data_IF_025119411015
#
_entry.id   IF_025119411015
#
_cell.length_a   1.000
_cell.length_b   1.000
_cell.length_c   1.000
_cell.angle_alpha   90.00
_cell.angle_beta   90.00
_cell.angle_gamma   90.00
#
_symmetry.space_group_name_H-M   'P 1'
#
loop_
_entity.id
_entity.type
_entity.pdbx_description
1 polymer ?
#
# COMPACT_ATOMS: atom_id res chain seq x y z
N UNK A 1 11.64 21.24 -17.03
CA UNK A 1 11.62 20.71 -15.33
C UNK A 1 12.35 20.59 -14.52
N UNK A 2 12.63 20.44 -13.40
CA UNK A 2 13.42 19.21 -12.69
C UNK A 2 12.46 18.25 -12.41
N UNK A 3 13.18 16.99 -12.40
CA UNK A 3 12.51 16.11 -12.04
C UNK A 3 12.06 15.56 -10.63
N UNK A 4 10.59 15.23 -10.34
CA UNK A 4 10.60 14.88 -9.00
C UNK A 4 10.88 13.25 -8.14
N UNK A 5 11.12 13.47 -7.00
CA UNK A 5 11.62 12.67 -6.21
C UNK A 5 10.95 11.19 -6.87
N UNK A 6 10.02 10.92 -6.89
CA UNK A 6 9.27 9.41 -7.13
C UNK A 6 9.73 9.58 -8.74
N UNK A 7 10.40 10.36 -9.29
CA UNK A 7 11.03 10.00 -11.15
C UNK A 7 12.45 9.70 -11.11
N UNK A 8 12.74 9.92 -9.74
CA UNK A 8 14.71 9.38 -9.60
C UNK A 8 14.73 8.39 -9.47
N UNK A 9 13.75 7.16 -8.61
CA UNK A 9 13.78 6.14 -8.42
C UNK A 9 14.09 5.06 -9.76
N UNK A 10 15.39 4.41 -9.61
CA UNK A 10 14.88 3.07 -11.03
C UNK A 10 14.17 2.22 -10.75
N UNK A 11 12.93 2.44 -11.55
CA UNK A 11 12.21 1.63 -11.75
C UNK A 11 12.72 0.23 -12.57
N UNK A 12 13.44 0.11 -13.30
CA UNK A 12 14.02 -0.96 -13.61
C UNK A 12 14.62 -2.06 -12.60
N UNK A 13 15.42 -1.43 -11.97
CA UNK A 13 15.79 -2.46 -10.52
C UNK A 13 15.12 -2.51 -9.08
N UNK A 14 13.91 -1.53 -9.18
CA UNK A 14 12.88 -1.37 -8.23
C UNK A 14 12.12 -2.95 -7.60
N UNK A 15 12.33 -3.76 -6.69
CA UNK A 15 11.91 -4.65 -6.62
C UNK A 15 10.66 -4.48 -5.80
N UNK A 16 9.59 -5.79 -5.63
CA UNK A 16 8.61 -5.69 -4.65
C UNK A 16 8.94 -5.61 -3.06
N UNK A 17 7.84 -4.52 -1.94
CA UNK A 17 8.62 -3.92 -1.17
C UNK A 17 7.88 -3.44 -0.50
N UNK A 18 8.23 -2.63 0.85
CA UNK A 18 8.13 -1.32 1.29
C UNK A 18 9.08 -0.40 1.59
N UNK A 19 8.85 0.60 0.46
CA UNK A 19 10.10 1.31 0.93
C UNK A 19 9.61 2.78 1.13
N UNK A 20 10.61 3.44 1.86
CA UNK A 20 10.28 4.88 2.33
C UNK A 20 10.68 5.76 1.03
N UNK A 21 9.33 6.71 0.34
CA UNK A 21 9.39 7.39 -0.57
C UNK A 21 10.05 8.84 -0.54
N UNK A 22 9.52 9.22 0.91
CA UNK A 22 10.23 10.78 1.22
C UNK A 22 9.27 10.89 2.82
N UNK A 23 9.83 11.49 3.30
CA UNK A 23 9.84 12.20 4.58
C UNK A 23 10.00 14.18 4.61
N UNK A 24 8.45 14.32 4.85
CA UNK A 24 8.13 15.58 4.80
C UNK A 24 7.99 16.57 6.38
N UNK A 25 8.84 17.48 6.52
CA UNK A 25 8.49 17.91 7.81
C UNK A 25 7.31 19.00 7.89
N UNK A 26 6.00 18.86 8.51
CA UNK A 26 4.78 19.44 8.32
C UNK A 26 4.98 19.80 10.07
N UNK A 27 5.30 21.22 10.16
CA UNK A 27 4.97 22.35 11.30
C UNK A 27 6.23 21.49 12.23
N UNK A 28 5.85 20.82 13.44
CA UNK A 28 6.53 20.08 14.55
C UNK A 28 6.66 18.79 14.34
N UNK A 29 5.98 18.35 13.16
CA UNK A 29 6.19 16.75 12.96
C UNK A 29 6.55 16.32 11.64
N UNK A 30 6.51 14.72 11.46
CA UNK A 30 6.99 14.69 10.43
C UNK A 30 6.07 13.35 9.98
N UNK A 31 6.13 13.46 8.84
CA UNK A 31 5.05 12.36 7.63
C UNK A 31 6.14 11.99 7.12
N UNK A 32 5.98 10.42 7.55
CA UNK A 32 6.57 9.52 6.14
C UNK A 32 5.94 9.09 5.12
N UNK A 33 5.71 9.14 4.09
CA UNK A 33 5.13 8.59 2.96
C UNK A 33 5.69 7.30 2.12
N UNK A 34 5.40 6.23 2.26
CA UNK A 34 5.69 4.97 2.16
C UNK A 34 5.21 4.29 0.57
N UNK A 35 6.25 3.49 0.06
CA UNK A 35 5.98 3.22 -1.44
C UNK A 35 5.48 1.47 -0.54
N UNK A 36 3.97 0.92 -0.95
CA UNK A 36 3.39 0.04 -0.95
C UNK A 36 3.58 -1.07 -1.89
N UNK A 37 4.92 -1.21 -2.39
CA UNK A 37 5.14 -1.77 -3.86
C UNK A 37 4.72 -3.95 -4.15
N UNK A 38 4.04 -3.76 -4.75
CA UNK A 38 3.03 -4.76 -4.71
C UNK A 38 3.93 -5.58 -5.98
N UNK A 39 3.73 -5.02 -7.02
CA UNK A 39 4.45 -5.49 -8.35
C UNK A 39 5.56 -4.92 -8.96
N UNK A 40 6.18 -6.11 -9.48
CA UNK A 40 7.51 -5.69 -10.20
C UNK A 40 7.40 -4.48 -11.24
N UNK A 41 7.63 -3.40 -11.08
CA UNK A 41 7.09 -2.48 -12.38
C UNK A 41 8.03 -2.89 -13.47
N UNK A 42 7.11 -2.44 -14.55
CA UNK A 42 7.86 -2.93 -16.18
C UNK A 42 8.03 -4.41 -16.62
N UNK A 43 7.77 -5.26 -15.00
CA UNK A 43 8.31 -7.03 -15.59
C UNK A 43 7.31 -8.11 -15.33
N UNK A 44 6.08 -7.02 -14.21
CA UNK A 44 4.92 -8.18 -14.49
C UNK A 44 4.23 -7.14 -14.78
N UNK A 45 2.69 -8.22 -14.88
CA UNK A 45 1.21 -7.25 -14.87
C UNK A 45 1.06 -6.28 -13.82
N UNK A 46 0.55 -4.98 -14.45
CA UNK A 46 0.03 -4.32 -13.54
C UNK A 46 -1.15 -4.53 -12.80
N UNK A 47 -1.98 -4.50 -11.61
CA UNK A 47 -2.69 -4.44 -10.92
C UNK A 47 -4.36 -4.41 -11.43
N UNK A 48 -5.30 -5.58 -11.71
CA UNK A 48 -6.65 -4.82 -12.26
C UNK A 48 -6.74 -3.46 -11.38
N UNK A 49 -7.60 -2.61 -12.02
CA UNK A 49 -8.27 -1.76 -11.43
C UNK A 49 -9.35 -2.13 -10.37
N UNK A 50 -10.47 -3.17 -10.08
CA UNK A 50 -11.22 -3.57 -9.11
C UNK A 50 -10.39 -4.09 -8.33
N UNK A 51 -9.34 -4.82 -8.28
CA UNK A 51 -9.02 -5.62 -7.29
C UNK A 51 -8.41 -4.58 -6.45
N UNK A 52 -7.50 -3.42 -7.32
CA UNK A 52 -6.69 -2.61 -6.49
C UNK A 52 -7.49 -1.37 -5.90
N UNK A 53 -8.75 -1.13 -6.08
CA UNK A 53 -9.88 -0.56 -5.86
C UNK A 53 -10.63 -0.84 -4.55
N UNK A 54 -10.69 -2.45 -4.58
CA UNK A 54 -10.89 -3.12 -3.44
C UNK A 54 -9.79 -3.46 -2.26
N UNK A 55 -8.84 -3.31 -2.49
CA UNK A 55 -7.51 -3.18 -1.70
C UNK A 55 -7.18 -2.08 -1.02
N UNK A 56 -7.62 -1.23 -1.49
CA UNK A 56 -7.72 0.56 -1.39
C UNK A 56 -9.31 0.33 0.32
N UNK A 57 -10.01 0.17 -0.44
CA UNK A 57 -11.42 0.08 0.47
C UNK A 57 -10.93 -0.75 2.25
N UNK A 58 -10.09 -1.93 1.54
CA UNK A 58 -10.41 -2.78 2.68
C UNK A 58 -9.29 -2.45 3.37
N UNK A 59 -7.93 -1.77 2.91
CA UNK A 59 -6.89 -1.72 4.19
C UNK A 59 -6.90 0.03 4.51
N UNK A 60 -7.66 1.12 3.64
CA UNK A 60 -7.82 2.02 4.91
C UNK A 60 -9.19 2.33 5.80
N UNK A 61 -9.77 1.22 5.47
CA UNK A 61 -10.67 0.24 6.46
C UNK A 61 -9.66 0.04 7.78
N UNK A 62 -9.19 -1.27 7.48
CA UNK A 62 -8.31 -1.79 8.67
C UNK A 62 -7.28 -0.94 9.53
N UNK A 63 -6.80 -0.24 8.68
CA UNK A 63 -5.96 0.86 8.91
C UNK A 63 -6.12 1.77 10.08
N UNK A 64 -7.05 2.39 9.51
CA UNK A 64 -8.01 3.46 10.37
C UNK A 64 -8.64 3.04 11.79
N UNK A 65 -8.97 1.90 11.97
CA UNK A 65 -9.93 0.97 12.85
C UNK A 65 -8.68 0.21 13.32
N UNK A 66 -7.21 0.45 13.08
CA UNK A 66 -5.88 -0.09 13.94
C UNK A 66 -5.91 0.24 15.37
N UNK A 67 -6.20 -0.77 16.30
CA UNK A 67 -5.67 0.08 17.98
C UNK A 67 -4.86 0.72 18.05
N UNK A 68 -3.58 0.83 17.71
CA UNK A 68 -2.72 1.15 17.91
C UNK A 68 -2.22 2.01 16.89
N UNK A 69 -2.68 2.07 15.18
CA UNK A 69 -2.11 3.09 14.88
C UNK A 69 -3.33 3.67 13.83
N UNK A 70 -4.18 3.35 14.24
CA UNK A 70 -5.30 4.51 13.93
C UNK A 70 -5.17 6.13 13.82
N UNK A 71 -4.26 6.80 15.02
CA UNK A 71 -4.58 7.63 15.47
C UNK A 71 -2.92 8.49 14.55
N UNK A 72 -2.29 7.81 13.60
CA UNK A 72 -1.32 7.96 12.81
C UNK A 72 -1.37 7.81 11.24
N UNK A 73 -2.41 7.07 10.92
CA UNK A 73 -2.60 6.86 9.49
C UNK A 73 -3.15 8.12 8.76
N UNK A 74 -2.45 8.63 7.77
CA UNK A 74 -2.96 9.58 7.28
C UNK A 74 -3.65 9.98 5.73
N UNK A 75 -3.06 8.76 5.22
CA UNK A 75 -3.74 8.27 3.99
C UNK A 75 -3.15 6.88 3.60
N UNK A 76 -4.06 6.33 3.02
CA UNK A 76 -3.88 5.00 2.02
C UNK A 76 -4.32 5.39 0.67
N UNK A 77 -4.22 4.97 -0.52
CA UNK A 77 -4.75 4.98 -1.56
C UNK A 77 -3.40 4.66 -2.64
N UNK A 78 -3.98 3.66 -4.07
CA UNK A 78 -3.25 2.74 -5.10
C UNK A 78 -2.49 4.53 -5.93
N UNK A 79 -1.10 3.81 -6.79
CA UNK A 79 -0.61 4.32 -7.63
C UNK A 79 -1.25 4.54 -8.72
N UNK A 80 -0.92 5.65 -9.51
CA UNK A 80 -1.39 5.39 -10.95
C UNK A 80 -0.96 4.59 -11.68
N UNK A 81 0.33 4.06 -11.44
CA UNK A 81 0.82 2.75 -12.29
C UNK A 81 0.54 1.92 -12.08
N UNK A 82 -0.64 1.42 -11.30
CA UNK A 82 -1.19 -0.13 -10.77
C UNK A 82 -0.70 -0.49 -10.25
N UNK A 83 1.02 -0.64 -9.74
CA UNK A 83 1.68 -1.19 -8.56
C UNK A 83 1.96 -1.15 -7.75
N UNK A 84 0.77 -0.56 -6.55
CA UNK A 84 0.92 -0.89 -5.32
C UNK A 84 0.05 0.46 -5.24
N UNK A 85 0.68 0.40 -3.58
CA UNK A 85 -0.53 1.50 -2.45
C UNK A 85 0.75 2.96 -2.20
N UNK A 86 0.22 4.35 -2.12
CA UNK A 86 0.99 4.76 -1.10
C UNK A 86 0.33 4.76 0.44
N UNK A 87 1.18 4.60 1.06
CA UNK A 87 0.70 5.05 2.83
C UNK A 87 1.44 6.25 3.60
N UNK A 88 1.06 7.00 3.91
CA UNK A 88 1.46 8.60 4.75
C UNK A 88 0.73 7.99 6.20
N UNK A 89 2.19 8.36 6.47
CA UNK A 89 1.95 7.89 8.53
C UNK A 89 2.55 8.86 9.12
N UNK A 90 1.84 9.74 10.05
CA UNK A 90 2.85 10.57 11.30
C UNK A 90 3.90 9.81 11.63
N UNK A 91 5.17 10.42 12.13
CA UNK A 91 6.47 9.95 12.50
C UNK A 91 7.52 10.01 11.78
N UNK A 92 8.87 10.10 12.26
CA UNK A 92 10.30 9.66 11.50
C UNK A 92 9.92 8.09 11.46
N UNK A 93 9.83 7.50 10.48
CA UNK A 93 9.63 5.71 10.60
C UNK A 93 10.35 5.29 9.56
N UNK A 94 11.09 4.29 9.58
CA UNK A 94 11.77 3.23 8.36
C UNK A 94 10.76 2.44 8.05
N UNK A 95 10.93 1.56 7.15
CA UNK A 95 10.03 0.35 6.17
C UNK A 95 9.78 -0.90 7.16
N UNK A 96 10.93 -1.39 8.19
CA UNK A 96 10.80 -2.06 9.09
C UNK A 96 9.73 -1.82 10.54
N UNK A 97 9.67 -0.44 10.45
CA UNK A 97 9.21 -0.09 11.70
C UNK A 97 7.30 -0.74 11.20
N UNK A 98 6.88 -0.32 10.07
CA UNK A 98 5.42 -0.69 9.32
C UNK A 98 5.32 -2.01 9.00
N UNK A 99 6.69 -3.27 8.72
CA UNK A 99 6.72 -4.23 8.22
C UNK A 99 5.37 -5.17 8.95
N UNK A 100 5.23 -5.10 10.12
CA UNK A 100 4.37 -6.05 11.14
C UNK A 100 3.32 -5.52 10.63
N UNK A 101 2.64 -3.94 10.37
CA UNK A 101 1.26 -3.36 10.18
C UNK A 101 1.01 -3.90 8.62
N UNK A 102 1.73 -3.85 8.19
CA UNK A 102 1.67 -4.30 6.53
C UNK A 102 1.39 -5.92 6.58
N UNK A 103 1.85 -7.03 7.30
CA UNK A 103 1.77 -7.92 7.35
C UNK A 103 0.44 -8.74 8.10
N UNK A 104 -0.83 -7.53 9.14
CA UNK A 104 -1.57 -7.64 9.62
C UNK A 104 -2.59 -7.16 8.43
N UNK A 105 -1.92 -5.97 7.80
CA UNK A 105 -3.17 -5.54 6.28
C UNK A 105 -3.32 -6.68 5.85
N UNK A 106 -2.49 -6.77 5.26
CA UNK A 106 -2.40 -7.82 3.59
C UNK A 106 -3.17 -9.29 3.97
N UNK A 107 -2.69 -9.55 5.67
CA UNK A 107 -3.47 -10.87 5.93
C UNK A 107 -5.17 -10.67 6.37
N UNK A 108 -5.41 -9.53 6.60
CA UNK A 108 -6.43 -9.02 6.80
C UNK A 108 -7.23 -9.21 5.63
N UNK A 109 -6.52 -8.37 4.17
CA UNK A 109 -7.47 -8.60 3.15
C UNK A 109 -7.62 -9.85 2.77
N UNK A 110 -6.19 -10.87 2.74
CA UNK A 110 -6.31 -12.21 1.98
C UNK A 110 -7.19 -12.90 2.51
N UNK A 111 -7.93 -12.77 3.97
CA UNK A 111 -8.65 -13.59 4.31
C UNK A 111 -10.45 -12.77 4.20
N UNK A 112 -10.25 -11.36 3.75
CA UNK A 112 -11.64 -10.89 4.23
C UNK A 112 -12.77 -11.86 3.36
N UNK A 113 -13.84 -11.68 4.57
CA UNK A 113 -14.93 -12.63 3.34
C UNK A 113 -16.10 -11.35 4.07
N UNK A 114 -17.28 -11.42 3.19
CA UNK A 114 -18.45 -9.85 3.30
C UNK A 114 -18.32 -9.00 2.19
N UNK A 115 -19.05 -8.22 2.85
CA UNK A 115 -19.40 -6.69 2.19
C UNK A 115 -18.11 -6.07 1.96
N UNK A 116 -17.60 -5.05 1.11
CA UNK A 116 -16.86 -4.48 1.09
C UNK A 116 -17.26 -2.91 1.71
N UNK A 117 -16.24 -2.44 2.46
CA UNK A 117 -16.93 -1.39 3.30
C UNK A 117 -16.74 -0.81 1.88
N UNK A 118 -17.78 -0.18 2.59
CA UNK A 118 -18.00 1.76 1.41
C UNK A 118 -17.99 1.65 0.42
N UNK A 119 -18.24 0.21 -0.23
CA UNK A 119 -18.90 -0.42 -1.47
C UNK A 119 -20.26 0.19 -1.97
N UNK A 120 -20.93 1.30 -1.40
CA UNK A 120 -22.20 1.43 -1.89
C UNK A 120 -22.15 3.20 -2.87
N UNK A 121 -23.07 3.26 -3.60
CA UNK A 121 -23.27 4.45 -4.52
C UNK A 121 -22.99 5.59 -3.45
N UNK A 122 -23.42 5.60 -2.01
CA UNK A 122 -23.42 6.53 -1.23
C UNK A 122 -22.24 7.09 -1.15
N UNK A 123 -21.75 6.06 -0.87
CA UNK A 123 -20.11 6.13 0.05
C UNK A 123 -19.05 6.04 -1.17
N UNK A 124 -18.84 5.50 -2.46
CA UNK A 124 -18.16 5.82 -3.38
C UNK A 124 -18.82 5.92 -4.21
N UNK A 125 -17.70 6.59 -5.40
CA UNK A 125 -17.59 7.39 -6.63
C UNK A 125 -17.89 6.63 -7.74
N UNK A 126 -16.97 5.31 -7.64
CA UNK A 126 -17.47 3.74 -8.21
C UNK A 126 -17.75 3.11 -7.86
N UNK A 127 -19.08 2.70 -7.02
CA UNK A 127 -18.89 1.19 -6.03
C UNK A 127 -18.90 0.51 -7.22
N UNK A 128 -19.31 0.16 -8.07
CA UNK A 128 -19.17 -1.29 -9.10
C UNK A 128 -17.91 -1.55 -9.38
N UNK A 129 -16.95 -0.79 -9.39
CA UNK A 129 -15.37 -1.10 -10.04
C UNK A 129 -14.84 -1.82 -8.52
N UNK A 130 -15.16 -2.98 -8.33
CA UNK A 130 -14.82 -4.09 -7.02
C UNK A 130 -14.46 -5.31 -7.74
N UNK A 131 -13.15 -6.27 -7.50
CA UNK A 131 -13.15 -7.52 -7.10
C UNK A 131 -11.93 -7.68 -5.84
N UNK A 132 -13.69 -8.24 -5.03
CA UNK A 132 -12.60 -9.19 -4.27
C UNK A 132 -11.89 -10.48 -4.33
N UNK A 133 -12.53 -11.17 -4.95
CA UNK A 133 -11.49 -12.66 -5.04
C UNK A 133 -10.20 -12.18 -5.59
N UNK A 134 -9.82 -11.69 -6.42
CA UNK A 134 -8.71 -11.00 -7.19
C UNK A 134 -7.97 -9.89 -6.08
N UNK A 135 -8.68 -9.12 -4.95
CA UNK A 135 -7.87 -8.33 -4.22
C UNK A 135 -7.38 -9.13 -3.22
N UNK A 136 -8.10 -10.27 -3.15
CA UNK A 136 -7.63 -11.41 -2.14
C UNK A 136 -6.89 -12.18 -2.54
N UNK A 137 -6.42 -12.58 -3.65
CA UNK A 137 -5.06 -13.55 -4.41
C UNK A 137 -3.95 -12.60 -4.11
N UNK A 138 -4.37 -10.75 -5.02
CA UNK A 138 -3.18 -9.99 -5.11
C UNK A 138 -2.70 -10.24 -3.72
N UNK A 139 -3.34 -9.41 -2.42
CA UNK A 139 -3.00 -9.89 -1.30
C UNK A 139 -2.25 -11.34 -0.45
N UNK A 140 -2.27 -11.93 -1.01
CA UNK A 140 -1.68 -13.17 -0.34
C UNK A 140 -0.55 -13.53 -0.98
N UNK A 141 -0.70 -12.95 -2.44
CA UNK A 141 0.81 -13.19 -2.70
C UNK A 141 1.91 -12.44 -2.41
N UNK A 142 1.22 -11.11 -2.38
CA UNK A 142 2.12 -9.99 -1.96
C UNK A 142 2.57 -10.46 -0.53
N UNK A 143 1.62 -11.26 0.43
CA UNK A 143 2.07 -11.43 2.21
C UNK A 143 2.98 -12.45 1.80
N UNK A 144 2.69 -13.46 1.34
CA UNK A 144 3.21 -14.57 1.41
C UNK A 144 4.94 -14.50 0.65
N UNK A 145 5.01 -13.96 -0.68
CA UNK A 145 5.87 -14.24 -1.58
C UNK A 145 6.86 -12.67 -0.81
N UNK A 146 6.68 -11.44 -0.56
CA UNK A 146 7.15 -11.01 -0.38
C UNK A 146 7.57 -10.15 1.50
N UNK A 147 6.41 -9.90 2.00
CA UNK A 147 6.05 -9.82 3.41
C UNK A 147 6.49 -10.08 4.67
N UNK A 148 6.30 -11.87 4.62
CA UNK A 148 6.84 -12.58 5.71
C UNK A 148 8.12 -13.04 5.02
N UNK A 149 8.57 -13.11 4.04
CA UNK A 149 10.13 -13.62 3.92
C UNK A 149 11.23 -12.22 3.35
N UNK A 150 10.57 -10.68 4.12
CA UNK A 150 10.95 -9.77 3.27
C UNK A 150 12.77 -9.48 3.99
N UNK A 151 13.28 -9.53 2.77
CA UNK A 151 14.91 -8.99 2.65
C UNK A 151 15.12 -7.34 2.98
N UNK A 152 16.70 -6.88 2.87
CA UNK A 152 16.98 -5.67 2.78
C UNK A 152 16.37 -5.06 2.01
N UNK A 153 16.61 -5.70 0.45
CA UNK A 153 16.16 -5.33 -0.98
C UNK A 153 14.49 -5.52 -1.27
N UNK A 154 13.88 -5.69 -0.31
CA UNK A 154 12.55 -5.19 -0.08
C UNK A 154 12.16 -4.12 0.92
N UNK A 155 13.06 -3.09 1.65
CA UNK A 155 13.07 -2.70 2.21
C UNK A 155 13.81 -1.38 2.09
N UNK A 156 14.68 -0.89 0.94
CA UNK A 156 15.10 -0.06 0.95
C UNK A 156 15.39 -0.09 -0.36
N UNK A 157 14.98 1.00 -0.97
CA UNK A 157 15.21 1.31 -2.41
C UNK A 157 16.08 0.92 -3.10
N UNK A 158 16.77 0.46 -4.42
CA UNK A 158 17.60 0.04 -5.02
C UNK A 158 19.01 1.35 -5.39
#
# INVERSE_FOLDING_TARGET
MKKIPSFTIDHLRLMRGIFVSRQDQVGDEIVTTFDIRMKEPNREPAHGQGALHTIEHLAATFLRNHPTWAGKIIYWGPMGCLTGNYLLVKGNLQSSDILPLMIETFRFIANYEGEIPGATAKDCGNYLLQDLPMARWEARKYLTEVLEVAKEENLVYP
#
